data_IF_741635592704
#
_entry.id   IF_741635592704
#
_cell.length_a   1.000
_cell.length_b   1.000
_cell.length_c   1.000
_cell.angle_alpha   90.00
_cell.angle_beta   90.00
_cell.angle_gamma   90.00
#
_symmetry.space_group_name_H-M   'P 1'
#
loop_
_entity.id
_entity.type
_entity.pdbx_description
1 polymer ?
#
# COMPACT_ATOMS: atom_id res chain seq x y z
N UNK A 1 -63.90 -23.53 27.29
CA UNK A 1 -64.21 -21.66 26.30
C UNK A 1 -63.21 -22.14 25.45
N UNK A 2 -63.90 -21.58 23.65
CA UNK A 2 -63.56 -22.13 22.56
C UNK A 2 -62.47 -21.09 21.85
N UNK A 3 -60.80 -21.44 21.73
CA UNK A 3 -60.64 -21.46 20.45
C UNK A 3 -60.55 -19.86 19.25
N UNK A 4 -60.29 -19.35 18.68
CA UNK A 4 -58.47 -20.16 18.59
C UNK A 4 -58.69 -19.85 16.80
N UNK A 5 -57.90 -19.49 15.77
CA UNK A 5 -57.70 -19.12 14.47
C UNK A 5 -58.12 -17.32 13.97
N UNK A 6 -57.08 -16.87 13.58
CA UNK A 6 -56.63 -16.67 11.92
C UNK A 6 -57.64 -16.34 10.49
N UNK A 7 -56.79 -15.02 9.96
CA UNK A 7 -56.73 -15.19 8.87
C UNK A 7 -58.21 -14.82 7.60
N UNK A 8 -57.97 -13.54 6.69
CA UNK A 8 -58.47 -13.90 5.62
C UNK A 8 -60.17 -13.17 5.30
N UNK A 9 -60.00 -12.31 4.50
CA UNK A 9 -60.75 -11.48 3.34
C UNK A 9 -62.28 -10.88 3.54
N UNK A 10 -62.00 -9.43 2.75
CA UNK A 10 -62.98 -9.10 1.92
C UNK A 10 -64.32 -8.87 2.26
N UNK A 11 -65.14 -7.51 1.66
CA UNK A 11 -66.05 -7.55 0.95
C UNK A 11 -66.88 -5.96 1.71
N UNK A 12 -66.79 -5.00 1.11
CA UNK A 12 -67.55 -4.80 -0.27
C UNK A 12 -67.65 -3.14 -0.60
N UNK A 13 -67.39 -3.05 -1.76
CA UNK A 13 -67.56 -2.25 -2.86
C UNK A 13 -69.14 -1.13 -2.68
N UNK A 14 -68.94 -0.03 -2.95
CA UNK A 14 -70.00 0.69 -4.16
C UNK A 14 -69.35 1.50 -5.02
N UNK A 15 -70.03 1.88 -5.99
CA UNK A 15 -69.17 2.74 -7.02
C UNK A 15 -69.38 3.93 -7.48
N UNK A 16 -69.11 4.95 -8.52
CA UNK A 16 -70.04 5.17 -9.10
C UNK A 16 -68.85 7.20 -10.24
N UNK A 17 -68.57 7.00 -11.30
CA UNK A 17 -68.78 6.63 -12.45
C UNK A 17 -67.78 6.39 -13.85
N UNK A 18 -67.23 5.72 -14.31
CA UNK A 18 -68.11 6.34 -16.05
C UNK A 18 -66.60 6.91 -16.10
N UNK A 19 -65.58 7.27 -17.05
CA UNK A 19 -65.83 6.57 -18.64
C UNK A 19 -64.23 6.16 -19.45
N UNK A 20 -64.50 5.18 -20.17
CA UNK A 20 -63.60 4.87 -21.14
C UNK A 20 -62.55 5.24 -21.61
N UNK A 21 -61.25 4.67 -21.63
CA UNK A 21 -60.00 4.77 -22.57
C UNK A 21 -60.63 4.48 -23.98
N UNK A 22 -59.69 4.33 -24.62
CA UNK A 22 -58.56 3.45 -25.11
C UNK A 22 -57.25 4.28 -25.73
N UNK A 23 -56.35 3.22 -25.01
CA UNK A 23 -54.70 2.19 -25.75
C UNK A 23 -54.08 2.85 -27.11
N UNK A 24 -52.90 2.72 -26.51
CA UNK A 24 -51.59 2.32 -27.84
C UNK A 24 -50.88 2.82 -28.71
N UNK A 25 -49.84 2.98 -28.89
CA UNK A 25 -49.27 3.10 -29.96
C UNK A 25 -47.96 3.63 -29.54
N UNK A 26 -46.53 2.74 -30.15
CA UNK A 26 -44.96 2.91 -30.29
C UNK A 26 -44.20 4.04 -30.74
N UNK A 27 -43.42 4.53 -30.49
CA UNK A 27 -42.60 5.05 -30.70
C UNK A 27 -41.44 5.79 -30.01
N UNK A 28 -39.79 5.45 -30.52
CA UNK A 28 -39.22 5.99 -30.07
C UNK A 28 -38.66 7.24 -29.60
N UNK A 29 -38.18 7.79 -28.01
CA UNK A 29 -37.82 9.81 -27.77
C UNK A 29 -37.13 10.21 -29.11
N UNK A 30 -37.33 11.14 -30.10
CA UNK A 30 -36.64 12.20 -30.40
C UNK A 30 -36.71 13.24 -29.59
N UNK A 31 -35.16 13.70 -29.74
CA UNK A 31 -34.88 15.21 -29.71
C UNK A 31 -35.66 15.90 -28.80
N UNK A 32 -35.45 16.54 -27.66
CA UNK A 32 -35.68 17.66 -26.90
C UNK A 32 -34.92 18.94 -27.57
N UNK A 33 -35.68 20.05 -28.14
CA UNK A 33 -34.71 20.83 -28.67
C UNK A 33 -34.28 21.95 -27.66
N UNK A 34 -32.80 22.44 -27.50
CA UNK A 34 -31.95 23.21 -27.14
C UNK A 34 -32.47 24.69 -27.82
N UNK A 35 -32.66 25.29 -26.48
CA UNK A 35 -33.21 26.61 -27.18
C UNK A 35 -31.50 27.51 -27.28
N UNK A 36 -31.88 28.70 -28.39
CA UNK A 36 -30.70 29.44 -28.72
C UNK A 36 -30.28 30.38 -27.20
N UNK A 37 -29.10 30.45 -27.11
CA UNK A 37 -28.66 31.50 -26.16
C UNK A 37 -27.62 32.22 -27.30
N UNK A 38 -27.93 33.91 -26.78
CA UNK A 38 -27.34 34.54 -27.83
C UNK A 38 -25.73 34.78 -27.85
N UNK A 39 -25.37 35.09 -28.89
CA UNK A 39 -24.11 35.19 -29.16
C UNK A 39 -24.11 36.56 -28.95
N UNK A 40 -22.72 37.21 -28.35
CA UNK A 40 -21.58 37.65 -28.39
C UNK A 40 -20.51 37.57 -28.37
N UNK A 41 -19.88 38.18 -29.75
CA UNK A 41 -18.31 38.09 -29.54
C UNK A 41 -17.63 38.87 -28.90
N UNK A 42 -16.08 38.72 -29.04
CA UNK A 42 -14.93 39.12 -28.88
C UNK A 42 -13.75 38.37 -27.68
N UNK A 43 -12.62 37.70 -28.12
CA UNK A 43 -11.15 38.19 -28.72
C UNK A 43 -10.56 37.07 -29.09
N UNK A 44 -10.25 36.86 -30.43
CA UNK A 44 -9.04 35.69 -30.74
C UNK A 44 -7.81 36.00 -30.54
N UNK A 45 -7.34 34.99 -29.71
CA UNK A 45 -5.47 34.83 -30.07
C UNK A 45 -5.11 33.59 -30.20
N UNK A 46 -4.65 33.30 -31.80
CA UNK A 46 -3.93 32.99 -32.55
C UNK A 46 -3.20 31.93 -32.24
N UNK A 47 -4.65 30.52 -32.83
CA UNK A 47 -3.93 29.36 -32.84
C UNK A 47 -3.40 28.96 -34.23
N UNK A 48 -1.95 29.58 -34.81
CA UNK A 48 -1.32 29.25 -35.52
C UNK A 48 -0.14 29.11 -35.36
N UNK A 49 0.71 29.29 -33.94
CA UNK A 49 1.84 28.97 -33.68
C UNK A 49 2.47 27.49 -33.06
N UNK A 50 0.74 26.65 -32.82
CA UNK A 50 1.07 25.46 -32.41
C UNK A 50 1.38 24.18 -33.82
N UNK A 51 1.00 24.21 -34.58
CA UNK A 51 1.17 23.54 -35.86
C UNK A 51 2.13 23.13 -36.98
N UNK A 52 3.35 24.18 -36.37
CA UNK A 52 4.65 24.26 -36.92
C UNK A 52 6.10 23.49 -36.15
N UNK A 53 5.45 23.46 -34.36
CA UNK A 53 6.48 22.60 -33.95
C UNK A 53 5.98 21.30 -33.80
N UNK A 54 4.72 20.56 -34.72
CA UNK A 54 4.65 18.82 -34.46
C UNK A 54 5.05 18.39 -35.90
N UNK A 55 5.60 19.49 -36.39
CA UNK A 55 6.07 18.63 -38.55
C UNK A 55 7.78 18.48 -38.24
N UNK A 56 8.12 18.86 -37.23
CA UNK A 56 9.66 18.57 -37.27
C UNK A 56 10.35 17.29 -36.70
N UNK A 57 9.62 16.55 -36.20
CA UNK A 57 9.97 15.24 -35.48
C UNK A 57 9.32 13.62 -36.23
N UNK A 58 9.02 14.12 -37.42
CA UNK A 58 8.62 12.93 -38.44
C UNK A 58 9.64 12.28 -39.20
N UNK A 59 10.98 13.12 -39.64
CA UNK A 59 12.08 12.38 -40.24
C UNK A 59 13.08 12.74 -39.76
N UNK A 60 14.03 11.33 -39.19
CA UNK A 60 15.54 11.33 -39.44
C UNK A 60 15.59 10.01 -38.66
N UNK A 61 15.04 8.90 -39.34
CA UNK A 61 16.02 7.67 -38.80
C UNK A 61 17.19 7.26 -40.16
N UNK A 62 18.02 7.04 -39.81
CA UNK A 62 19.18 6.32 -39.82
C UNK A 62 20.16 6.98 -40.75
N UNK A 63 21.65 6.65 -40.80
CA UNK A 63 22.69 5.96 -41.41
C UNK A 63 24.06 6.76 -40.97
N UNK A 64 24.79 5.60 -40.94
CA UNK A 64 26.18 5.38 -40.14
C UNK A 64 27.45 6.08 -40.49
N UNK A 65 28.12 6.30 -39.72
CA UNK A 65 30.41 6.48 -39.74
C UNK A 65 30.42 7.28 -40.87
N UNK A 66 31.15 8.18 -40.56
CA UNK A 66 32.61 8.42 -40.80
C UNK A 66 33.78 9.61 -39.87
N UNK A 67 34.49 9.58 -39.06
CA UNK A 67 35.70 10.16 -39.02
C UNK A 67 35.87 10.58 -39.80
N UNK A 68 37.12 11.66 -39.60
CA UNK A 68 38.19 12.14 -39.11
C UNK A 68 38.93 13.79 -38.51
N UNK A 69 39.66 13.29 -37.69
CA UNK A 69 40.32 14.57 -37.23
C UNK A 69 41.05 15.81 -37.16
N UNK A 70 41.45 16.64 -36.53
CA UNK A 70 42.15 17.90 -36.24
C UNK A 70 41.11 18.83 -35.67
N UNK A 71 42.19 20.27 -35.35
CA UNK A 71 43.16 20.32 -34.20
C UNK A 71 42.73 21.52 -33.68
N UNK A 72 43.05 21.61 -32.11
CA UNK A 72 43.88 22.80 -31.41
C UNK A 72 42.86 24.08 -31.78
N UNK A 73 42.85 24.74 -30.37
CA UNK A 73 42.35 26.32 -30.61
C UNK A 73 41.84 26.72 -29.26
N UNK A 74 43.40 27.56 -28.45
CA UNK A 74 43.30 28.10 -27.08
C UNK A 74 42.08 29.41 -26.63
N UNK A 75 41.73 30.05 -25.66
CA UNK A 75 41.21 31.05 -25.72
C UNK A 75 40.42 30.86 -24.24
N UNK A 76 40.91 31.72 -23.22
CA UNK A 76 41.09 32.24 -21.86
C UNK A 76 39.76 33.50 -21.81
N UNK A 77 38.85 33.36 -21.18
CA UNK A 77 38.37 34.67 -20.83
C UNK A 77 37.77 34.37 -19.45
N UNK A 78 38.23 35.45 -18.07
CA UNK A 78 37.76 35.51 -17.07
C UNK A 78 36.16 36.89 -17.09
N UNK A 79 35.52 36.56 -16.16
CA UNK A 79 35.17 36.90 -15.06
C UNK A 79 34.51 36.68 -14.11
N UNK A 80 34.75 37.45 -13.19
CA UNK A 80 34.23 37.78 -11.66
C UNK A 80 33.82 38.35 -11.94
N UNK A 81 32.29 38.47 -10.96
CA UNK A 81 31.43 39.93 -10.09
C UNK A 81 31.04 38.90 -8.90
N UNK A 82 31.70 39.57 -7.74
CA UNK A 82 31.21 39.36 -6.16
C UNK A 82 30.06 40.75 -5.65
N UNK A 83 29.45 40.06 -4.62
CA UNK A 83 28.63 41.29 -3.52
C UNK A 83 27.57 41.59 -3.88
N UNK A 84 26.95 41.29 -3.00
CA UNK A 84 25.69 42.46 -2.55
C UNK A 84 25.36 41.62 -0.60
N UNK A 85 25.76 42.39 0.44
CA UNK A 85 25.26 41.93 1.41
C UNK A 85 24.35 42.97 1.99
N UNK A 86 23.43 42.76 2.27
CA UNK A 86 22.34 43.40 3.18
C UNK A 86 22.13 43.05 4.50
N UNK A 87 22.59 44.05 5.50
CA UNK A 87 22.24 44.38 6.83
C UNK A 87 21.11 43.93 7.49
N UNK A 88 20.53 42.99 8.34
CA UNK A 88 19.78 43.14 9.58
C UNK A 88 20.08 43.35 10.72
N UNK A 89 19.44 44.41 10.89
CA UNK A 89 19.30 44.55 12.98
C UNK A 89 18.85 44.13 13.73
N UNK A 90 19.61 43.36 14.71
CA UNK A 90 19.21 42.96 16.20
C UNK A 90 18.66 43.93 16.83
N UNK A 91 17.51 43.98 17.65
CA UNK A 91 16.92 44.49 18.65
C UNK A 91 16.32 43.59 19.87
N UNK A 92 17.56 44.08 20.67
CA UNK A 92 16.86 43.43 22.44
C UNK A 92 15.84 43.41 22.66
N UNK A 93 14.91 42.65 23.18
CA UNK A 93 13.75 42.89 24.06
C UNK A 93 14.42 42.59 25.32
N UNK A 94 13.49 43.33 26.24
CA UNK A 94 13.18 43.59 27.67
C UNK A 94 12.80 42.27 28.56
N UNK A 95 13.30 42.02 29.42
CA UNK A 95 13.07 40.84 30.23
C UNK A 95 12.03 40.71 31.37
N UNK A 96 11.12 39.43 31.27
CA UNK A 96 9.67 39.77 32.24
C UNK A 96 10.39 38.30 32.57
N UNK A 97 10.22 38.00 34.42
CA UNK A 97 10.22 37.07 34.96
C UNK A 97 8.69 36.24 34.95
N UNK A 98 8.81 35.33 34.86
CA UNK A 98 7.30 34.49 35.23
C UNK A 98 7.92 32.53 35.82
N UNK A 99 7.65 32.84 37.21
CA UNK A 99 7.43 31.52 37.93
C UNK A 99 6.58 30.55 37.24
N UNK A 100 6.75 29.38 36.80
CA UNK A 100 5.75 28.25 36.44
C UNK A 100 6.38 27.29 37.69
N UNK A 101 5.45 26.63 38.36
CA UNK A 101 5.43 25.24 39.40
C UNK A 101 5.79 24.41 38.64
N UNK A 102 6.25 23.22 39.21
CA UNK A 102 6.31 21.72 38.45
C UNK A 102 5.48 20.50 39.15
N UNK A 103 4.68 19.57 39.09
CA UNK A 103 4.46 19.08 39.37
C UNK A 103 4.69 17.46 38.98
N UNK A 104 5.39 16.40 39.95
CA UNK A 104 5.53 15.08 40.25
C UNK A 104 5.29 14.66 39.53
N UNK A 105 6.38 13.44 38.47
CA UNK A 105 5.97 12.32 37.96
C UNK A 105 6.04 10.92 39.10
N UNK A 106 6.00 10.03 39.15
CA UNK A 106 6.26 8.52 39.66
C UNK A 106 7.26 7.76 38.39
N UNK A 107 7.61 7.45 39.51
CA UNK A 107 9.13 6.30 38.72
C UNK A 107 8.69 4.48 38.65
N UNK A 108 8.43 4.27 37.62
CA UNK A 108 8.20 2.89 37.49
C UNK A 108 9.31 1.90 37.21
N UNK A 109 9.76 1.48 38.44
CA UNK A 109 11.04 0.67 38.41
C UNK A 109 10.13 -0.48 39.74
N UNK A 110 9.38 -1.56 39.11
CA UNK A 110 9.63 -2.75 40.28
C UNK A 110 8.61 -3.72 39.44
N UNK A 111 9.14 -4.93 39.30
CA UNK A 111 8.73 -6.52 39.37
C UNK A 111 7.69 -7.52 39.21
N UNK A 112 7.88 -7.85 38.06
CA UNK A 112 6.69 -9.48 38.04
C UNK A 112 7.64 -10.18 38.65
N UNK A 113 6.91 -11.10 39.17
CA UNK A 113 6.99 -12.39 39.49
C UNK A 113 7.01 -13.61 38.99
N UNK A 114 7.33 -14.62 38.38
CA UNK A 114 7.73 -15.99 37.66
C UNK A 114 6.41 -16.40 38.87
N UNK A 115 5.64 -17.25 38.05
CA UNK A 115 4.96 -18.87 38.66
C UNK A 115 4.67 -19.52 37.04
N UNK A 116 5.42 -20.86 37.35
CA UNK A 116 5.38 -22.23 35.87
C UNK A 116 3.94 -22.65 36.02
N UNK A 117 3.43 -23.28 34.86
CA UNK A 117 2.60 -24.28 34.95
C UNK A 117 2.86 -25.06 33.63
N UNK A 118 2.25 -26.46 33.29
CA UNK A 118 3.52 -26.98 32.71
C UNK A 118 3.33 -27.22 31.46
N UNK A 119 4.10 -28.32 30.23
CA UNK A 119 3.67 -28.59 29.13
C UNK A 119 3.19 -29.21 28.60
N UNK A 120 2.72 -29.12 27.21
CA UNK A 120 2.35 -30.18 25.86
C UNK A 120 3.38 -30.02 25.12
N UNK A 121 3.52 -31.73 24.36
CA UNK A 121 4.05 -32.28 23.40
C UNK A 121 3.65 -32.06 22.16
N UNK A 122 4.73 -31.64 21.23
CA UNK A 122 5.88 -32.02 21.34
C UNK A 122 6.10 -32.23 19.58
N UNK A 123 6.66 -31.01 18.84
CA UNK A 123 7.29 -31.08 17.76
C UNK A 123 8.93 -31.39 18.11
N UNK A 124 9.11 -32.77 17.36
CA UNK A 124 10.89 -32.94 17.21
C UNK A 124 11.85 -32.35 16.80
N UNK A 125 12.47 -32.10 17.54
CA UNK A 125 14.19 -31.21 17.56
C UNK A 125 14.96 -32.44 17.34
N UNK A 126 15.99 -32.09 16.34
CA UNK A 126 17.39 -32.22 15.91
C UNK A 126 17.99 -31.37 16.52
N UNK A 127 19.15 -31.69 17.23
CA UNK A 127 19.85 -30.74 17.72
C UNK A 127 20.89 -30.30 17.34
N UNK A 128 21.14 -28.71 16.82
CA UNK A 128 22.76 -28.10 16.69
C UNK A 128 23.33 -27.26 17.36
N UNK A 129 24.30 -27.73 18.00
CA UNK A 129 25.00 -26.49 18.89
C UNK A 129 26.19 -25.46 18.10
N UNK A 130 25.78 -24.41 17.36
CA UNK A 130 26.62 -23.29 16.88
C UNK A 130 26.39 -21.94 17.97
N UNK A 131 27.14 -21.38 18.62
CA UNK A 131 27.17 -20.16 19.25
C UNK A 131 27.70 -19.41 17.94
N UNK A 132 27.21 -18.76 17.41
CA UNK A 132 27.68 -17.50 16.52
C UNK A 132 27.15 -15.98 17.21
N UNK A 133 28.59 -15.18 17.44
CA UNK A 133 28.44 -14.46 17.76
C UNK A 133 27.65 -13.29 16.79
N UNK A 134 27.06 -12.46 18.07
CA UNK A 134 26.48 -11.14 17.00
C UNK A 134 26.78 -10.51 16.40
N UNK A 135 27.02 -10.76 15.14
CA UNK A 135 27.45 -10.11 14.02
C UNK A 135 26.70 -8.06 14.04
N UNK A 136 27.58 -7.40 13.45
CA UNK A 136 26.93 -5.90 13.38
C UNK A 136 26.05 -6.09 12.09
N UNK A 137 24.32 -5.81 13.07
CA UNK A 137 23.91 -5.69 11.26
C UNK A 137 23.68 -4.44 10.66
N UNK A 138 24.78 -4.88 9.14
CA UNK A 138 24.90 -4.08 8.20
C UNK A 138 23.53 -3.08 7.91
N UNK A 139 23.33 -1.76 8.45
CA UNK A 139 22.43 -1.04 9.12
C UNK A 139 22.26 0.06 7.37
N UNK A 140 22.47 -0.63 6.14
CA UNK A 140 21.35 0.29 5.05
C UNK A 140 20.79 -0.81 4.53
N UNK A 141 19.35 -0.64 3.91
CA UNK A 141 19.45 -1.49 2.69
C UNK A 141 20.19 -1.38 1.82
N UNK A 142 20.57 -2.29 0.98
CA UNK A 142 21.56 -2.76 0.04
C UNK A 142 21.45 -1.28 -0.80
N UNK A 143 22.13 -1.09 -1.25
CA UNK A 143 22.01 0.25 -2.49
C UNK A 143 21.55 -0.18 -3.18
N UNK A 144 20.09 0.10 -3.85
CA UNK A 144 19.24 -0.65 -4.83
C UNK A 144 19.33 0.41 -6.04
N UNK A 145 19.76 -0.13 -6.94
CA UNK A 145 20.36 0.20 -8.51
C UNK A 145 18.95 -0.89 -9.44
N UNK A 146 18.07 -1.38 -8.78
CA UNK A 146 16.65 -1.49 -9.78
C UNK A 146 16.50 -0.58 -10.87
N UNK A 147 16.48 -0.57 -12.06
CA UNK A 147 15.91 -0.17 -13.06
C UNK A 147 14.08 0.52 -12.94
N UNK A 148 13.81 1.16 -13.50
CA UNK A 148 12.64 2.03 -12.73
C UNK A 148 11.66 0.74 -13.48
N UNK A 149 11.86 0.51 -15.09
CA UNK A 149 10.85 -0.22 -15.66
C UNK A 149 10.51 -1.97 -14.84
N UNK A 150 11.34 -2.24 -14.28
CA UNK A 150 11.62 -3.40 -13.23
C UNK A 150 10.78 -3.03 -11.67
N UNK A 151 10.60 -1.98 -11.52
CA UNK A 151 9.77 -1.95 -10.22
C UNK A 151 8.29 -2.13 -9.99
N UNK A 152 7.60 -2.79 -11.55
CA UNK A 152 6.28 -2.94 -11.73
C UNK A 152 6.61 -4.64 -12.36
N UNK A 153 5.63 -5.64 -11.63
CA UNK A 153 5.77 -6.52 -11.49
C UNK A 153 4.58 -6.85 -12.01
N UNK A 154 3.93 -7.47 -13.49
CA UNK A 154 2.53 -7.61 -14.37
C UNK A 154 2.88 -9.04 -13.49
N UNK A 155 1.16 -9.02 -13.31
CA UNK A 155 0.19 -10.46 -13.37
C UNK A 155 0.16 -11.39 -14.55
N UNK A 156 0.92 -12.34 -13.95
CA UNK A 156 0.92 -13.84 -15.31
C UNK A 156 -0.79 -13.62 -15.57
N UNK A 157 -0.68 -14.18 -17.17
CA UNK A 157 -2.12 -14.81 -17.48
C UNK A 157 -3.20 -15.66 -16.19
N UNK A 158 -2.69 -16.23 -15.40
CA UNK A 158 -3.27 -16.87 -14.47
C UNK A 158 -3.11 -16.22 -13.45
N UNK A 159 -2.83 -15.26 -13.28
CA UNK A 159 -2.95 -14.33 -11.92
C UNK A 159 -1.71 -14.29 -11.17
N UNK A 160 -0.44 -14.86 -11.46
CA UNK A 160 0.36 -15.95 -10.70
C UNK A 160 1.33 -13.93 -10.79
N UNK A 161 2.28 -14.09 -9.62
CA UNK A 161 2.90 -13.24 -9.41
C UNK A 161 4.17 -13.85 -8.20
N UNK A 162 5.44 -13.53 -8.51
CA UNK A 162 6.85 -13.76 -7.82
C UNK A 162 7.40 -12.50 -7.84
N UNK A 163 7.90 -12.51 -6.40
CA UNK A 163 8.54 -11.39 -6.29
C UNK A 163 9.90 -12.24 -5.53
N UNK A 164 11.35 -12.04 -5.32
CA UNK A 164 12.32 -12.61 -4.81
C UNK A 164 13.40 -11.69 -4.59
N UNK A 165 13.84 -11.29 -3.31
CA UNK A 165 15.08 -10.77 -2.58
C UNK A 165 15.94 -10.41 -4.06
N UNK A 166 16.56 -11.78 -5.13
CA UNK A 166 17.33 -11.19 -6.09
C UNK A 166 16.51 -10.51 -7.38
N UNK A 167 15.28 -10.64 -7.76
CA UNK A 167 14.93 -10.01 -8.51
C UNK A 167 14.64 -8.64 -8.43
N UNK A 168 13.93 -8.32 -6.88
CA UNK A 168 13.63 -7.02 -6.41
C UNK A 168 15.49 -5.85 -5.77
N UNK A 169 16.15 -6.84 -5.78
CA UNK A 169 17.20 -6.37 -5.45
C UNK A 169 17.69 -5.83 -4.04
N UNK A 170 16.84 -7.00 -2.68
CA UNK A 170 17.20 -6.76 -1.39
C UNK A 170 17.32 -7.88 -0.65
N UNK A 171 16.90 -7.89 0.67
CA UNK A 171 17.90 -8.95 1.41
C UNK A 171 16.67 -10.18 1.91
N UNK A 172 15.91 -9.75 2.53
CA UNK A 172 14.78 -10.44 3.09
C UNK A 172 13.10 -10.65 2.34
N UNK A 173 12.56 -9.86 1.96
CA UNK A 173 11.00 -10.04 1.40
C UNK A 173 11.11 -11.31 0.25
N UNK A 174 10.44 -11.80 0.18
CA UNK A 174 9.57 -12.65 -1.01
C UNK A 174 8.52 -12.47 -0.78
N UNK A 175 7.71 -12.20 -2.00
CA UNK A 175 6.03 -12.31 -2.29
C UNK A 175 5.60 -13.10 -3.52
N UNK A 176 4.49 -14.05 -2.87
CA UNK A 176 4.64 -14.44 -4.24
C UNK A 176 2.79 -14.30 -3.78
N UNK A 177 2.12 -14.64 -5.77
CA UNK A 177 0.12 -14.56 -5.43
C UNK A 177 0.26 -15.95 -6.14
N UNK A 178 -0.85 -16.84 -5.82
CA UNK A 178 -0.79 -17.97 -6.14
C UNK A 178 -2.94 -18.50 -5.98
N UNK A 179 -3.42 -18.93 -7.36
CA UNK A 179 -4.84 -19.61 -7.01
C UNK A 179 -4.36 -20.74 -7.28
N UNK A 180 -4.97 -21.04 -5.98
CA UNK A 180 -5.37 -22.84 -5.26
C UNK A 180 -6.62 -22.97 -5.64
N UNK A 181 -6.39 -24.04 -6.20
CA UNK A 181 -7.73 -24.93 -7.41
C UNK A 181 -8.49 -25.49 -5.82
N UNK A 182 -10.08 -25.95 -6.08
CA UNK A 182 -10.48 -26.80 -5.21
C UNK A 182 -10.18 -27.82 -5.12
N UNK A 183 -10.17 -28.12 -4.17
CA UNK A 183 -9.05 -29.59 -3.72
C UNK A 183 -8.37 -30.17 -3.53
N UNK A 184 -7.52 -28.88 -3.93
CA UNK A 184 -5.96 -28.80 -4.43
C UNK A 184 -5.27 -28.65 -3.16
N UNK A 185 -4.20 -29.22 -3.02
CA UNK A 185 -3.49 -29.64 -1.18
C UNK A 185 -2.21 -27.87 -1.60
N UNK A 186 -1.75 -27.48 -0.75
CA UNK A 186 -0.19 -26.92 -0.59
C UNK A 186 0.55 -27.20 0.34
N UNK A 187 1.69 -26.89 1.02
CA UNK A 187 2.50 -26.39 2.04
C UNK A 187 3.20 -25.14 2.20
N UNK A 188 2.71 -24.62 3.10
CA UNK A 188 3.39 -23.30 3.50
C UNK A 188 4.33 -23.73 5.00
N UNK A 189 5.07 -22.10 4.90
CA UNK A 189 6.18 -22.22 5.94
C UNK A 189 7.34 -23.24 5.16
N UNK A 190 8.55 -22.84 6.04
CA UNK A 190 10.07 -23.43 5.61
C UNK A 190 10.94 -23.51 7.17
N UNK A 191 12.04 -24.31 6.98
CA UNK A 191 12.86 -24.70 7.92
C UNK A 191 13.58 -23.23 8.32
N UNK A 192 14.10 -22.36 7.51
CA UNK A 192 14.69 -21.19 7.48
C UNK A 192 14.10 -19.73 7.35
N UNK A 193 12.68 -19.87 7.12
CA UNK A 193 11.37 -18.54 6.80
C UNK A 193 10.63 -19.06 7.53
N UNK A 194 9.86 -17.43 7.87
CA UNK A 194 8.82 -17.14 8.50
C UNK A 194 7.86 -17.16 7.12
N UNK A 195 6.40 -17.28 6.68
CA UNK A 195 5.52 -17.25 6.15
C UNK A 195 4.36 -16.05 6.41
N UNK A 196 3.57 -15.67 5.89
CA UNK A 196 2.13 -14.97 6.24
C UNK A 196 1.75 -15.05 5.03
N UNK A 197 0.47 -15.75 5.18
CA UNK A 197 -0.04 -15.87 4.14
C UNK A 197 -1.72 -15.11 4.12
N UNK A 198 -2.09 -14.67 3.30
CA UNK A 198 -3.58 -13.63 3.32
C UNK A 198 -4.28 -14.36 2.50
N UNK A 199 -5.62 -14.59 2.50
CA UNK A 199 -6.81 -15.11 1.66
C UNK A 199 -6.96 -13.47 0.74
N UNK A 200 -6.75 -13.51 -0.53
CA UNK A 200 -6.77 -12.44 -1.33
C UNK A 200 -8.70 -12.22 -1.62
N UNK A 201 -8.71 -13.34 -2.42
CA UNK A 201 -10.02 -13.81 -2.76
C UNK A 201 -10.58 -15.12 -3.01
N UNK A 202 -11.98 -15.88 -2.78
CA UNK A 202 -12.28 -17.05 -3.65
C UNK A 202 -12.75 -17.63 -1.70
N UNK A 203 -12.66 -18.83 -1.66
CA UNK A 203 -13.21 -19.98 -0.69
C UNK A 203 -12.73 -20.26 -0.01
N UNK A 204 -12.94 -20.93 1.17
CA UNK A 204 -12.06 -21.18 2.91
C UNK A 204 -10.94 -21.97 2.45
N UNK A 205 -9.40 -22.29 3.26
CA UNK A 205 -8.68 -22.66 3.28
C UNK A 205 -8.56 -23.43 4.62
N UNK A 206 -8.57 -24.95 4.68
CA UNK A 206 -7.93 -25.23 5.41
C UNK A 206 -7.10 -25.86 5.77
N UNK A 207 -5.98 -25.26 6.90
CA UNK A 207 -4.86 -25.79 7.79
C UNK A 207 -4.80 -26.32 8.43
N UNK A 208 -4.17 -28.34 8.40
CA UNK A 208 -3.82 -29.13 8.95
C UNK A 208 -3.49 -29.21 10.17
N UNK A 209 -4.27 -29.39 11.08
CA UNK A 209 -4.07 -29.35 12.42
C UNK A 209 -4.07 -27.79 13.16
N UNK A 210 -4.20 -26.68 12.42
CA UNK A 210 -4.23 -25.40 12.91
C UNK A 210 -5.43 -24.50 12.69
N UNK A 211 -6.86 -24.67 11.61
CA UNK A 211 -8.11 -24.48 11.39
C UNK A 211 -8.01 -24.21 10.30
N UNK A 212 -9.09 -23.28 9.80
CA UNK A 212 -9.78 -22.88 8.52
C UNK A 212 -9.61 -20.85 8.37
N UNK A 213 -9.63 -20.70 7.68
CA UNK A 213 -9.37 -19.57 7.03
C UNK A 213 -10.51 -19.24 6.21
N UNK A 214 -11.62 -18.54 6.42
CA UNK A 214 -12.51 -18.01 5.65
C UNK A 214 -13.03 -17.00 4.27
N UNK A 215 -12.70 -17.44 3.13
CA UNK A 215 -12.45 -17.04 2.43
C UNK A 215 -14.06 -15.37 2.37
N UNK A 216 -13.13 -14.42 1.13
CA UNK A 216 -13.94 -13.20 0.85
C UNK A 216 -14.22 -13.35 -1.02
N UNK A 217 -15.30 -12.98 -1.53
CA UNK A 217 -15.29 -12.71 -2.51
C UNK A 217 -14.03 -11.61 -3.30
N UNK A 218 -13.86 -10.89 -2.89
CA UNK A 218 -12.92 -10.30 -2.95
C UNK A 218 -12.24 -9.18 -1.84
N UNK A 219 -11.43 -8.60 -1.76
CA UNK A 219 -10.90 -7.27 -1.02
C UNK A 219 -11.63 -6.10 -0.33
N UNK A 220 -13.04 -5.80 -1.35
CA UNK A 220 -14.26 -4.67 -1.40
C UNK A 220 -15.17 -5.59 -0.69
N UNK A 221 -15.26 -7.06 -0.02
CA UNK A 221 -16.64 -7.44 0.45
C UNK A 221 -15.89 -8.35 2.05
N UNK A 222 -15.05 -8.30 2.89
CA UNK A 222 -15.26 -8.05 3.63
C UNK A 222 -13.46 -7.93 4.31
N UNK A 223 -13.33 -7.93 5.82
CA UNK A 223 -11.75 -8.41 6.16
C UNK A 223 -10.86 -9.22 6.07
N UNK A 224 -9.72 -8.98 5.65
CA UNK A 224 -8.75 -10.33 5.68
C UNK A 224 -9.08 -11.84 6.44
N UNK A 225 -8.76 -12.86 6.11
CA UNK A 225 -8.22 -13.53 6.78
C UNK A 225 -7.17 -14.41 6.26
N UNK A 226 -5.42 -14.51 7.49
CA UNK A 226 -4.44 -14.95 6.87
C UNK A 226 -4.00 -15.65 8.57
N UNK A 227 -2.81 -16.71 7.65
CA UNK A 227 -2.12 -17.55 8.78
C UNK A 227 -1.06 -17.02 9.30
N UNK A 228 -0.14 -16.51 9.61
CA UNK A 228 1.00 -16.63 10.71
C UNK A 228 1.95 -17.99 10.61
N UNK A 229 3.06 -18.57 10.00
CA UNK A 229 3.79 -19.75 9.98
C UNK A 229 5.08 -19.32 10.18
N UNK A 230 5.34 -19.53 11.56
CA UNK A 230 7.01 -19.36 11.55
C UNK A 230 8.07 -19.84 11.14
N UNK A 231 9.00 -19.72 11.73
CA UNK A 231 10.03 -20.42 10.63
C UNK A 231 10.41 -21.85 11.95
N UNK A 232 10.59 -22.84 11.28
CA UNK A 232 10.44 -24.47 11.46
C UNK A 232 9.14 -24.88 11.58
N UNK A 233 8.32 -24.29 11.35
CA UNK A 233 7.01 -25.04 10.93
C UNK A 233 6.34 -24.84 9.47
N UNK A 234 5.68 -26.50 9.79
CA UNK A 234 5.20 -26.19 8.11
C UNK A 234 3.82 -27.10 8.27
N UNK A 235 3.12 -26.51 7.47
CA UNK A 235 1.37 -26.38 7.22
C UNK A 235 1.00 -26.71 6.00
N UNK A 236 0.30 -27.95 5.93
CA UNK A 236 -0.23 -28.61 4.94
C UNK A 236 -2.23 -27.91 4.63
N UNK A 237 -2.26 -27.09 3.42
CA UNK A 237 -3.50 -26.08 3.32
C UNK A 237 -3.93 -26.71 2.14
N UNK A 238 -5.16 -27.08 2.43
CA UNK A 238 -6.14 -27.23 1.52
C UNK A 238 -7.43 -26.41 1.01
N UNK A 239 -7.14 -26.11 -0.30
CA UNK A 239 -8.15 -25.17 -0.58
C UNK A 239 -9.66 -25.71 -1.01
N UNK A 240 -10.94 -25.22 -0.57
CA UNK A 240 -12.11 -25.25 -0.13
C UNK A 240 -12.74 -25.27 -1.99
N UNK A 241 -12.59 -23.76 -2.75
CA UNK A 241 -13.34 -23.57 -3.95
C UNK A 241 -11.78 -23.05 -4.61
N UNK A 242 -11.71 -22.70 -5.60
CA UNK A 242 -10.70 -21.64 -6.18
C UNK A 242 -10.18 -20.61 -5.31
N UNK A 243 -9.07 -20.21 -4.89
CA UNK A 243 -8.77 -19.02 -3.77
C UNK A 243 -7.42 -18.84 -4.20
N UNK A 244 -7.53 -17.35 -4.22
CA UNK A 244 -6.41 -16.53 -4.58
C UNK A 244 -5.58 -15.88 -3.12
N UNK A 245 -4.08 -16.69 -2.81
CA UNK A 245 -4.20 -16.57 -2.22
C UNK A 245 -2.35 -15.19 -1.83
N UNK A 246 -2.06 -14.37 -1.08
CA UNK A 246 -0.89 -13.51 -1.14
C UNK A 246 0.18 -14.28 -0.30
N UNK A 247 1.61 -14.57 -0.34
CA UNK A 247 1.99 -15.09 0.72
C UNK A 247 3.28 -14.26 0.73
N UNK A 248 3.71 -14.53 1.65
CA UNK A 248 4.96 -13.29 1.79
C UNK A 248 6.19 -14.10 2.80
N UNK A 249 7.36 -14.03 2.56
CA UNK A 249 8.19 -14.71 3.20
C UNK A 249 9.22 -14.03 3.77
N UNK A 250 9.88 -14.43 4.65
CA UNK A 250 11.24 -13.55 5.16
C UNK A 250 12.39 -14.28 5.89
N UNK A 251 13.43 -14.69 5.95
CA UNK A 251 14.33 -15.26 6.70
C UNK A 251 14.46 -15.03 7.59
N UNK A 252 14.46 -16.02 9.02
CA UNK A 252 14.72 -15.87 10.30
C UNK A 252 15.69 -15.36 10.76
N UNK A 253 15.66 -14.49 11.43
CA UNK A 253 16.47 -13.34 12.34
C UNK A 253 17.15 -14.24 13.44
N UNK A 254 16.14 -15.40 14.15
CA UNK A 254 17.07 -15.85 15.22
C UNK A 254 16.16 -15.00 16.38
N UNK A 255 15.86 -13.80 16.51
CA UNK A 255 15.26 -13.09 17.68
C UNK A 255 14.29 -14.02 18.47
N UNK A 256 14.52 -13.57 19.83
CA UNK A 256 13.48 -14.51 20.91
C UNK A 256 12.44 -13.16 20.32
N UNK A 257 10.73 -13.64 20.97
CA UNK A 257 9.41 -13.14 20.94
C UNK A 257 8.98 -13.48 19.79
N UNK A 258 8.98 -14.27 18.73
CA UNK A 258 8.67 -15.24 17.73
C UNK A 258 7.81 -16.05 18.46
N UNK A 259 6.89 -15.91 17.52
CA UNK A 259 5.50 -17.36 18.10
C UNK A 259 6.47 -18.57 17.47
N UNK A 260 5.92 -19.96 17.83
CA UNK A 260 6.76 -21.08 18.14
C UNK A 260 5.16 -22.49 17.21
N UNK A 261 4.47 -21.81 17.28
CA UNK A 261 3.40 -22.15 16.12
C UNK A 261 2.28 -21.19 15.44
N UNK A 262 1.84 -22.07 13.90
CA UNK A 262 1.18 -21.10 13.71
C UNK A 262 0.01 -20.52 14.02
N UNK A 263 -0.22 -19.44 13.57
CA UNK A 263 -1.27 -18.83 14.03
C UNK A 263 -2.25 -18.33 12.97
N UNK A 264 -3.71 -18.43 13.17
CA UNK A 264 -4.69 -18.01 12.49
C UNK A 264 -4.84 -16.49 12.68
N UNK A 265 -5.29 -15.78 11.83
CA UNK A 265 -5.56 -14.36 11.72
C UNK A 265 -7.36 -14.11 11.30
N UNK A 266 -8.04 -13.91 11.70
CA UNK A 266 -9.68 -14.03 11.41
C UNK A 266 -9.95 -12.24 11.47
N UNK A 267 -11.23 -12.02 10.55
CA UNK A 267 -11.49 -10.89 10.74
C UNK A 267 -11.54 -10.38 11.41
N UNK A 268 -12.04 -10.81 13.23
CA UNK A 268 -11.79 -9.98 14.29
C UNK A 268 -11.00 -9.95 14.82
N UNK A 269 -9.70 -10.33 14.25
CA UNK A 269 -8.57 -9.43 15.22
C UNK A 269 -7.51 -8.65 14.48
N UNK A 270 -8.68 -8.14 13.11
CA UNK A 270 -8.34 -7.28 12.41
C UNK A 270 -8.75 -6.07 12.63
N UNK A 271 -7.19 -5.03 13.31
CA UNK A 271 -7.59 -3.46 13.52
C UNK A 271 -7.96 -2.78 12.44
N UNK A 272 -9.06 -2.37 12.39
CA UNK A 272 -9.18 -1.18 11.45
C UNK A 272 -9.03 0.48 11.83
N UNK A 273 -8.35 1.00 10.79
CA UNK A 273 -7.84 2.37 11.47
C UNK A 273 -8.34 3.01 10.18
N UNK A 274 -9.16 4.29 9.94
CA UNK A 274 -9.15 5.66 9.08
C UNK A 274 -7.67 6.70 9.30
N UNK A 275 -7.09 6.76 8.30
CA UNK A 275 -6.28 7.78 8.18
C UNK A 275 -6.35 8.44 7.59
N UNK A 276 -5.79 10.19 7.63
CA UNK A 276 -5.89 11.29 6.32
C UNK A 276 -7.26 11.29 6.61
N UNK A 277 -7.90 12.73 6.07
CA UNK A 277 -8.33 13.31 6.04
C UNK A 277 -8.80 14.01 4.42
N UNK A 278 -10.18 14.36 4.01
CA UNK A 278 -10.66 14.51 2.71
C UNK A 278 -9.95 13.43 1.74
N UNK A 279 -9.39 14.22 0.41
CA UNK A 279 -8.78 13.75 -0.35
C UNK A 279 -7.63 12.31 0.48
N UNK A 280 -6.85 12.67 1.04
CA UNK A 280 -6.04 11.59 1.58
C UNK A 280 -6.70 10.96 2.88
N UNK A 281 -7.90 10.06 2.42
CA UNK A 281 -8.57 9.48 3.48
C UNK A 281 -8.41 8.17 3.12
N UNK A 282 -7.83 7.03 3.54
CA UNK A 282 -8.13 5.52 3.47
C UNK A 282 -8.13 4.97 4.59
N UNK A 283 -8.72 3.34 4.42
CA UNK A 283 -9.16 2.49 5.56
C UNK A 283 -7.71 1.60 5.74
N UNK A 284 -7.39 1.22 6.58
CA UNK A 284 -6.03 0.57 7.33
C UNK A 284 -6.43 -0.72 7.34
N UNK A 285 -6.37 -1.96 7.43
CA UNK A 285 -6.40 -2.86 8.21
C UNK A 285 -5.35 -3.85 8.24
N UNK A 286 -4.92 -3.47 9.70
CA UNK A 286 -3.84 -4.20 9.98
C UNK A 286 -3.68 -5.37 10.68
N UNK A 287 -2.85 -6.60 9.82
CA UNK A 287 -2.86 -7.95 9.19
C UNK A 287 -2.00 -8.47 10.82
N UNK A 288 -0.80 -8.19 10.09
CA UNK A 288 0.68 -8.70 10.59
C UNK A 288 1.25 -7.05 11.31
N UNK A 289 0.53 -6.89 12.55
CA UNK A 289 1.49 -5.39 13.20
C UNK A 289 2.63 -5.49 13.47
N UNK A 290 3.42 -4.39 14.29
CA UNK A 290 4.26 -3.81 14.80
C UNK A 290 4.52 -5.30 16.50
N UNK A 291 3.25 -4.95 16.89
CA UNK A 291 2.86 -5.90 18.41
C UNK A 291 2.94 -7.70 18.32
N UNK A 292 2.59 -7.75 16.65
CA UNK A 292 2.39 -9.13 16.81
C UNK A 292 3.75 -10.17 17.07
N UNK A 293 3.54 -11.10 17.60
CA UNK A 293 4.38 -12.52 17.48
C UNK A 293 5.85 -12.48 16.01
N UNK A 294 5.36 -11.34 15.24
CA UNK A 294 6.22 -12.32 14.00
C UNK A 294 7.88 -11.77 13.66
N UNK A 295 8.95 -12.82 13.04
CA UNK A 295 10.13 -12.07 12.95
C UNK A 295 10.36 -10.94 12.13
N UNK A 296 10.25 -11.17 11.25
CA UNK A 296 10.96 -9.84 10.51
C UNK A 296 9.25 -8.84 9.08
N UNK A 297 8.14 -9.66 8.99
CA UNK A 297 7.02 -9.83 8.54
C UNK A 297 6.44 -8.16 9.20
N UNK A 298 5.99 -7.86 8.45
CA UNK A 298 4.72 -7.00 8.56
C UNK A 298 3.34 -6.92 7.24
N UNK A 299 2.59 -6.88 7.91
CA UNK A 299 1.33 -7.17 6.59
C UNK A 299 -0.06 -6.14 7.03
N UNK A 300 -0.06 -5.53 6.07
CA UNK A 300 -1.22 -4.34 6.32
C UNK A 300 -1.81 -4.12 4.98
N UNK A 301 -3.26 -4.44 5.21
CA UNK A 301 -4.12 -4.02 3.28
C UNK A 301 -4.64 -2.53 3.92
N UNK A 302 -4.74 -1.89 2.86
CA UNK A 302 -5.16 -0.51 2.69
C UNK A 302 -6.13 -0.44 1.12
N UNK A 303 -7.52 0.05 1.53
CA UNK A 303 -8.84 0.56 0.77
C UNK A 303 -8.29 1.84 0.74
N UNK A 304 -7.98 2.54 -0.95
CA UNK A 304 -8.32 3.97 -1.37
C UNK A 304 -9.46 3.88 -1.49
N UNK A 305 -10.63 4.83 -1.10
CA UNK A 305 -11.12 5.53 -2.43
C UNK A 305 -11.01 6.02 -3.49
N UNK A 306 -12.06 5.87 -4.50
CA UNK A 306 -12.05 6.57 -5.76
C UNK A 306 -11.11 7.75 -6.14
N UNK A 307 -10.17 8.24 -6.45
CA UNK A 307 -9.71 9.98 -6.41
C UNK A 307 -9.03 10.21 -5.59
N UNK A 308 -9.16 9.23 -4.30
CA UNK A 308 -7.98 9.70 -3.19
C UNK A 308 -6.27 9.42 -3.46
N UNK A 309 -5.78 10.00 -2.57
CA UNK A 309 -4.54 9.65 -2.72
C UNK A 309 -4.39 8.87 -1.07
N UNK A 310 -3.63 7.73 -1.14
CA UNK A 310 -2.79 6.87 -0.22
C UNK A 310 -1.51 6.60 0.23
N UNK A 311 -0.62 6.20 0.85
CA UNK A 311 1.05 6.29 1.55
C UNK A 311 1.03 7.74 1.18
N UNK A 312 0.14 8.66 1.36
CA UNK A 312 0.37 10.54 1.47
C UNK A 312 0.04 11.02 2.86
N UNK A 313 0.67 11.96 3.38
CA UNK A 313 2.03 12.78 2.70
C UNK A 313 2.84 11.36 2.04
N UNK A 314 3.85 11.51 1.40
CA UNK A 314 4.50 10.51 0.68
C UNK A 314 5.85 10.59 2.30
N UNK A 315 5.78 9.25 2.43
CA UNK A 315 7.07 8.40 3.50
C UNK A 315 7.94 7.68 2.79
N UNK A 316 8.61 7.16 3.18
CA UNK A 316 9.82 6.30 3.02
C UNK A 316 10.74 5.56 4.46
N UNK A 317 11.26 4.54 4.08
CA UNK A 317 11.68 3.27 5.23
C UNK A 317 13.06 3.06 4.87
N UNK A 318 14.41 3.58 4.36
CA UNK A 318 15.22 3.39 3.35
C UNK A 318 16.65 3.78 3.93
N UNK A 319 16.38 4.27 5.75
CA UNK A 319 16.95 4.90 6.32
C UNK A 319 17.35 4.35 7.92
N UNK A 320 18.77 3.84 8.38
CA UNK A 320 18.53 3.55 9.82
C UNK A 320 18.55 4.71 10.74
N UNK A 321 17.64 5.16 10.85
CA UNK A 321 17.64 6.69 11.76
C UNK A 321 16.59 6.35 13.10
N UNK A 322 16.97 5.31 13.62
CA UNK A 322 15.88 5.19 14.87
C UNK A 322 15.71 5.99 16.13
N UNK A 323 14.88 6.56 16.62
CA UNK A 323 13.16 6.05 16.41
C UNK A 323 12.68 6.35 15.49
N UNK A 324 13.17 7.45 14.50
CA UNK A 324 12.51 8.44 13.49
C UNK A 324 11.56 7.58 12.19
N UNK A 325 13.35 6.91 11.52
CA UNK A 325 13.00 5.79 10.54
C UNK A 325 13.62 4.76 10.89
N UNK A 326 12.81 3.06 10.21
CA UNK A 326 13.49 2.19 9.49
C UNK A 326 13.99 1.85 8.08
N UNK A 327 14.59 0.62 7.99
CA UNK A 327 15.05 0.26 7.13
C UNK A 327 13.87 -1.15 6.81
N UNK A 328 13.08 -0.84 5.61
CA UNK A 328 11.99 -1.71 5.34
C UNK A 328 11.72 -1.82 4.21
N UNK A 329 12.09 -3.55 3.62
CA UNK A 329 11.71 -3.48 1.77
C UNK A 329 10.32 -3.62 1.97
N UNK A 330 9.34 -3.26 1.11
CA UNK A 330 7.96 -3.22 0.96
C UNK A 330 7.85 -3.44 -0.83
N UNK A 331 6.58 -4.65 -0.26
CA UNK A 331 5.69 -4.55 -2.12
C UNK A 331 4.49 -3.80 -1.75
N UNK A 332 3.67 -3.86 -2.88
CA UNK A 332 2.38 -3.25 -3.29
C UNK A 332 1.55 -3.99 -4.17
N UNK A 333 0.99 -5.02 -3.94
CA UNK A 333 0.14 -5.92 -4.45
C UNK A 333 -1.12 -5.48 -5.09
N UNK A 334 -1.48 -5.04 -6.23
CA UNK A 334 -2.68 -4.16 -6.19
C UNK A 334 -3.79 -4.64 -6.86
N UNK A 335 -5.73 -4.34 -6.05
CA UNK A 335 -6.58 -5.19 -6.80
C UNK A 335 -7.67 -3.62 -7.14
N UNK A 336 -8.58 -3.76 -7.97
CA UNK A 336 -9.32 -2.69 -8.09
C UNK A 336 -10.61 -2.94 -8.29
N UNK A 337 -11.40 -2.57 -7.66
CA UNK A 337 -13.13 -3.24 -7.26
C UNK A 337 -13.56 -3.41 -8.95
N UNK A 338 -13.45 -2.74 -10.00
CA UNK A 338 -13.12 -3.07 -11.66
C UNK A 338 -11.80 -3.88 -12.08
N UNK A 339 -11.88 -4.62 -12.82
CA UNK A 339 -10.37 -5.22 -13.20
C UNK A 339 -10.03 -4.09 -13.97
N UNK A 340 -10.91 -3.49 -14.57
CA UNK A 340 -9.78 -2.74 -15.93
C UNK A 340 -9.65 -0.93 -15.58
N UNK A 341 -10.12 -1.14 -13.84
CA UNK A 341 -9.32 -0.08 -13.41
C UNK A 341 -7.56 0.11 -13.15
N UNK A 342 -7.47 1.24 -12.90
CA UNK A 342 -6.16 1.68 -12.29
C UNK A 342 -5.95 2.65 -11.70
N UNK A 343 -4.62 2.73 -11.44
CA UNK A 343 -3.98 3.60 -10.42
C UNK A 343 -2.65 3.67 -10.61
N UNK A 344 -2.19 5.64 -10.33
CA UNK A 344 -0.81 5.70 -10.30
C UNK A 344 0.17 5.69 -8.96
N UNK A 345 0.82 5.04 -9.02
CA UNK A 345 2.54 5.16 -7.90
C UNK A 345 3.12 5.98 -8.57
N UNK A 346 3.69 6.84 -7.76
CA UNK A 346 5.04 7.55 -7.80
C UNK A 346 5.90 6.67 -7.08
N UNK A 347 7.04 6.54 -7.38
CA UNK A 347 8.60 6.32 -6.86
C UNK A 347 9.45 6.88 -7.26
N UNK A 348 10.30 7.46 -5.71
CA UNK A 348 11.20 8.90 -6.37
C UNK A 348 12.18 9.10 -4.98
N UNK A 349 13.42 9.50 -5.34
CA UNK A 349 14.36 10.09 -4.37
C UNK A 349 14.54 11.50 -4.20
N UNK A 350 14.42 12.48 -3.21
CA UNK A 350 14.72 13.59 -3.03
C UNK A 350 16.47 13.83 -3.85
N UNK A 351 16.72 15.15 -4.27
CA UNK A 351 18.09 15.05 -4.73
C UNK A 351 19.22 14.74 -3.72
N UNK A 352 18.69 15.19 -2.27
CA UNK A 352 19.59 15.38 -1.30
C UNK A 352 19.98 13.98 -0.47
N UNK A 353 18.79 13.34 -0.68
CA UNK A 353 18.84 11.68 0.05
C UNK A 353 19.96 10.80 -0.32
N UNK A 354 20.19 10.16 0.83
CA UNK A 354 21.22 8.67 0.85
C UNK A 354 21.42 8.40 -0.40
N UNK A 355 19.67 7.28 -0.65
CA UNK A 355 19.50 6.87 -1.86
C UNK A 355 19.72 7.18 -3.21
N UNK A 356 19.82 8.51 -3.26
CA UNK A 356 20.10 9.37 -4.53
C UNK A 356 21.67 9.11 -4.78
N UNK A 357 22.50 9.95 -3.47
CA UNK A 357 23.84 9.65 -3.61
C UNK A 357 25.02 8.45 -3.76
N UNK A 358 24.25 7.66 -3.47
CA UNK A 358 24.39 6.01 -3.59
C UNK A 358 23.97 5.23 -4.70
N UNK A 359 23.15 5.33 -5.50
CA UNK A 359 22.27 4.96 -5.98
C UNK A 359 21.50 5.48 -7.22
N UNK A 360 22.09 6.89 -7.72
CA UNK A 360 21.85 7.55 -8.19
C UNK A 360 20.20 8.20 -8.33
N UNK A 361 19.57 9.50 -9.35
CA UNK A 361 18.22 9.87 -8.94
C UNK A 361 17.04 8.73 -9.37
N UNK A 362 16.26 8.99 -9.08
CA UNK A 362 14.92 8.36 -9.39
C UNK A 362 13.27 8.93 -9.09
N UNK A 363 12.51 9.35 -10.20
CA UNK A 363 11.62 9.81 -10.25
C UNK A 363 10.40 9.04 -11.27
N UNK A 364 9.76 8.49 -10.90
CA UNK A 364 8.74 7.58 -11.88
C UNK A 364 7.77 7.01 -11.33
N UNK A 365 6.97 7.66 -12.72
CA UNK A 365 5.32 7.54 -11.97
C UNK A 365 5.13 6.28 -12.99
N UNK A 366 3.73 5.31 -12.57
CA UNK A 366 3.70 3.66 -13.05
C UNK A 366 2.15 4.08 -13.00
N UNK A 367 1.39 3.70 -14.29
CA UNK A 367 0.53 2.87 -14.06
C UNK A 367 -0.05 1.52 -13.77
N UNK A 368 -0.30 1.43 -12.60
CA UNK A 368 -0.69 -0.15 -11.94
C UNK A 368 -2.24 -0.28 -12.41
N UNK A 369 -2.77 -2.00 -12.52
CA UNK A 369 -3.90 -2.30 -12.53
C UNK A 369 -3.63 -3.25 -11.88
N UNK A 370 -5.32 -3.93 -12.06
CA UNK A 370 -5.58 -5.08 -10.79
C UNK A 370 -4.47 -6.42 -11.36
N UNK A 371 -4.26 -6.81 -10.10
CA UNK A 371 -3.25 -7.81 -10.18
C UNK A 371 -1.94 -7.46 -10.33
N UNK A 372 -1.12 -6.09 -10.52
CA UNK A 372 -0.07 -6.14 -10.38
C UNK A 372 0.68 -5.68 -9.06
N UNK A 373 1.96 -5.84 -9.17
CA UNK A 373 3.20 -5.91 -7.98
C UNK A 373 3.69 -4.77 -8.07
N UNK A 374 3.97 -3.63 -7.22
CA UNK A 374 5.11 -2.71 -7.05
C UNK A 374 6.19 -3.01 -6.19
N UNK A 375 7.18 -3.31 -6.75
CA UNK A 375 8.42 -3.07 -6.03
C UNK A 375 9.23 -1.82 -5.18
N UNK A 376 8.94 -1.41 -3.95
CA UNK A 376 9.77 -0.40 -3.53
C UNK A 376 10.90 -0.69 -2.34
N UNK A 377 12.28 -0.32 -3.55
CA UNK A 377 13.42 -0.62 -2.78
C UNK A 377 14.06 0.55 -1.80
N UNK A 378 13.56 2.06 -2.00
CA UNK A 378 13.57 3.02 -1.61
C UNK A 378 13.04 4.07 -2.04
N UNK A 379 12.89 4.99 -1.35
CA UNK A 379 12.54 6.33 -1.66
C UNK A 379 11.33 6.47 -0.88
N UNK A 380 10.19 7.62 -1.88
CA UNK A 380 9.28 8.32 -1.58
C UNK A 380 8.14 7.60 -2.10
N UNK A 381 6.87 6.80 -2.21
CA UNK A 381 6.18 5.99 -2.88
C UNK A 381 4.60 6.27 -2.36
N UNK A 382 3.75 7.67 -2.92
CA UNK A 382 2.73 7.74 -2.98
C UNK A 382 1.71 7.05 -4.03
N UNK A 383 0.41 6.84 -3.81
CA UNK A 383 -0.48 6.14 -4.37
C UNK A 383 -1.53 7.34 -4.62
N UNK A 384 -2.41 7.18 -5.82
CA UNK A 384 -3.51 7.80 -6.26
C UNK A 384 -4.54 6.65 -6.81
N UNK A 385 -5.81 6.62 -6.50
CA UNK A 385 -6.68 5.96 -7.11
C UNK A 385 -7.07 6.19 -8.48
N UNK A 386 -7.33 5.73 -9.37
CA UNK A 386 -8.35 6.74 -11.02
C UNK A 386 -9.81 6.98 -9.98
N UNK A 387 -10.21 8.38 -10.64
CA UNK A 387 -11.35 8.42 -10.44
C UNK A 387 -12.18 7.55 -11.47
N UNK A 388 -13.44 6.82 -10.37
CA UNK A 388 -14.23 6.19 -10.71
C UNK A 388 -14.37 5.06 -10.30
N UNK A 389 -13.08 4.66 -9.46
CA UNK A 389 -12.66 3.02 -9.33
C UNK A 389 -12.14 3.12 -7.83
N UNK A 390 -13.11 2.71 -6.66
CA UNK A 390 -11.75 2.33 -4.99
C UNK A 390 -10.46 1.20 -5.56
N UNK A 391 -9.52 1.88 -4.58
CA UNK A 391 -8.24 0.74 -5.15
C UNK A 391 -7.84 -0.43 -3.43
N UNK A 392 -7.68 -1.17 -3.84
CA UNK A 392 -7.15 -1.79 -2.76
C UNK A 392 -5.55 -2.25 -3.28
N UNK A 393 -4.37 -2.24 -1.87
CA UNK A 393 -3.70 -2.98 -2.14
C UNK A 393 -2.99 -3.27 -1.04
N UNK A 394 -2.20 -4.96 -1.34
CA UNK A 394 -1.99 -5.53 0.22
C UNK A 394 -0.34 -5.07 0.26
N UNK A 395 -0.10 -4.66 1.58
CA UNK A 395 1.67 -4.61 1.71
C UNK A 395 1.67 -5.50 2.53
N UNK A 396 3.18 -6.38 2.03
CA UNK A 396 4.27 -6.84 3.05
C UNK A 396 5.58 -6.09 2.54
N UNK A 397 6.05 -6.23 4.51
CA UNK A 397 7.33 -5.57 4.46
C UNK A 397 7.83 -6.28 4.92
N UNK A 398 9.27 -6.42 5.13
CA UNK A 398 10.73 -6.97 5.77
C UNK A 398 11.42 -5.78 6.18
N UNK A 399 11.91 -6.36 7.65
CA UNK A 399 13.25 -5.73 8.17
C UNK A 399 14.01 -5.71 9.15
N UNK A 400 15.17 -5.52 9.49
CA UNK A 400 15.59 -5.94 11.16
C UNK A 400 14.87 -5.40 11.97
N UNK A 401 14.31 -4.31 12.12
CA UNK A 401 13.34 -3.47 13.01
C UNK A 401 11.88 -3.77 12.85
N UNK A 402 11.38 -4.22 13.43
CA UNK A 402 9.70 -4.31 13.18
C UNK A 402 8.59 -3.19 13.91
N UNK A 403 8.96 -2.23 12.88
CA UNK A 403 8.13 -1.06 13.66
C UNK A 403 7.28 -0.10 11.75
N UNK A 404 6.87 0.33 11.50
CA UNK A 404 6.41 1.20 11.00
C UNK A 404 7.01 2.74 10.73
N UNK A 405 7.80 3.27 11.40
CA UNK A 405 8.65 4.31 11.87
C UNK A 405 9.13 5.05 10.14
N UNK A 406 8.35 6.02 10.00
CA UNK A 406 8.83 6.56 8.62
C UNK A 406 9.15 7.47 8.57
N UNK A 407 10.17 8.16 7.21
CA UNK A 407 10.10 10.01 7.14
C UNK A 407 9.09 10.13 6.39
N UNK A 408 8.46 11.44 6.53
CA UNK A 408 7.92 12.15 5.32
C UNK A 408 8.44 12.88 4.89
N UNK A 409 7.99 13.12 3.55
CA UNK A 409 8.92 14.14 2.03
C UNK A 409 8.56 15.67 3.21
N UNK A 410 9.55 16.09 3.73
CA UNK A 410 9.32 17.31 4.28
C UNK A 410 8.63 18.29 3.57
N UNK A 411 8.74 18.44 2.02
CA UNK A 411 8.31 19.40 1.25
C UNK A 411 6.68 19.46 1.33
N UNK A 412 6.06 18.23 1.58
CA UNK A 412 4.98 17.62 1.65
C UNK A 412 4.69 17.44 2.40
N UNK A 413 4.70 17.34 4.03
CA UNK A 413 4.15 17.18 4.94
C UNK A 413 3.68 18.08 5.52
N UNK A 414 3.54 19.13 5.79
CA UNK A 414 2.66 20.30 6.03
C UNK A 414 1.41 20.03 5.81
N UNK A 415 1.21 19.14 4.88
CA UNK A 415 -0.29 18.76 4.65
C UNK A 415 -1.19 18.15 5.78
N UNK A 416 -0.23 17.66 6.69
CA UNK A 416 -0.90 17.32 7.46
C UNK A 416 -1.69 17.79 8.76
N UNK A 417 -0.89 19.07 8.54
CA UNK A 417 -1.42 20.30 9.78
C UNK A 417 -2.93 20.18 9.33
N UNK A 418 -3.39 20.43 8.21
CA UNK A 418 -4.67 20.58 7.37
C UNK A 418 -6.03 19.90 7.87
N UNK A 419 -5.04 18.44 8.29
CA UNK A 419 -5.83 17.39 8.47
C UNK A 419 -7.04 17.22 10.00
N UNK A 420 -6.64 18.07 10.70
CA UNK A 420 -6.96 18.78 12.10
C UNK A 420 -8.37 19.42 11.89
N UNK A 421 -8.39 19.97 11.08
CA UNK A 421 -9.89 20.25 10.44
C UNK A 421 -10.57 20.12 9.57
N UNK A 422 -10.22 18.80 8.97
CA UNK A 422 -10.90 18.44 7.68
C UNK A 422 -11.72 16.91 7.99
N UNK A 423 -12.81 16.73 7.81
CA UNK A 423 -13.37 15.64 8.14
C UNK A 423 -13.03 14.29 7.07
N UNK A 424 -12.96 13.09 7.64
CA UNK A 424 -12.40 12.13 6.75
C UNK A 424 -13.41 11.96 5.25
N UNK A 425 -12.87 11.32 4.75
CA UNK A 425 -13.75 10.51 3.72
C UNK A 425 -15.28 9.88 3.41
N UNK A 426 -16.32 10.78 3.86
CA UNK A 426 -17.23 9.68 4.13
C UNK A 426 -18.01 8.66 3.54
N UNK A 427 -16.83 7.63 1.98
CA UNK A 427 -16.98 6.64 1.60
C UNK A 427 -16.34 5.59 2.94
N UNK A 428 -15.70 6.23 4.08
CA UNK A 428 -14.98 4.86 4.56
C UNK A 428 -15.68 4.77 5.68
N UNK A 429 -15.42 3.77 6.35
CA UNK A 429 -15.18 2.58 6.10
C UNK A 429 -15.65 1.74 4.63
N UNK A 430 -14.89 1.69 4.27
CA UNK A 430 -14.80 0.72 2.23
C UNK A 430 -15.43 -0.40 2.88
N UNK A 431 -14.79 -1.34 3.73
CA UNK A 431 -15.40 -2.40 3.96
C UNK A 431 -15.61 -2.57 5.98
N UNK A 432 -16.89 -2.97 6.04
CA UNK A 432 -17.41 -2.77 7.86
C UNK A 432 -16.37 -4.07 8.42
N UNK A 433 -16.34 -4.06 9.76
CA UNK A 433 -16.16 -5.34 10.24
C UNK A 433 -17.00 -6.18 10.85
#
# INVERSE_FOLDING_TARGET
>A
MVRGGRLQARLRDLSRAGISGPAAGGGDPASLPLERADRRRRGDHDAVELAEAVQRLRHRGQVADRRPSRAAGRGRARSRLSGLRSRGRARRAVGGRIRRVRPDRPDPARLHRELPRPAARGCGRAADESRRQAEVIAAASPPNRLPAERLIIRAGPDGTVSVDPSLAGWRYLSFDVRVLRAGSTTTFGATDAESAVVLLAGGDLELAGVGSLTGRESPFHGLPSAAYVPARCTVQVTAKADTEVAIARAPSSGQAGVATEPILIGPRDIEVEIRGAGGASRQINHIVKPSFPADRLLLVEVLTPSGNWSSWPPHKHDVDDMPAEAVLEEVYCYRFRRRQAWGVQRIYRRPDSPATRESGPRDALFAVRHGDVAIVPDGYHPFVAAHGDDAYYLNALAGDRRTMACSFDPDLDWVRETWATMDPDPRLPLVAR
#
